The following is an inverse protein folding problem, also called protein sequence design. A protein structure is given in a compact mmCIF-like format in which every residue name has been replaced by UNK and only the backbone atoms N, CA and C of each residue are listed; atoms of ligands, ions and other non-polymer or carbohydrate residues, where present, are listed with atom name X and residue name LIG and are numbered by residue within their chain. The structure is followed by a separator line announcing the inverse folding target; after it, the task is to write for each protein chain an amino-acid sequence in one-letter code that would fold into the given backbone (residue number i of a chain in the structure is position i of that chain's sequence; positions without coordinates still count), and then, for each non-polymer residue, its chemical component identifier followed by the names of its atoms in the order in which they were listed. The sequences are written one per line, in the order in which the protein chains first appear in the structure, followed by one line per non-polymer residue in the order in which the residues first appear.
data_IF_186124180114
#
_entry.id   IF_186124180114
#
_cell.length_a   1.000
_cell.length_b   1.000
_cell.length_c   1.000
_cell.angle_alpha   90.00
_cell.angle_beta   90.00
_cell.angle_gamma   90.00
#
_symmetry.space_group_name_H-M   'P 1'
#
loop_
_entity.id
_entity.type
_entity.pdbx_description
1 polymer ?
#
# COMPACT_ATOMS: atom_id res chain seq x y z
N UNK A 1 3.30 4.50 -10.94
CA UNK A 1 4.05 5.25 -9.62
C UNK A 1 4.63 4.41 -8.89
N UNK A 2 5.59 4.18 -8.96
CA UNK A 2 6.47 2.72 -8.20
C UNK A 2 5.96 3.36 -6.98
N UNK A 3 5.93 1.69 -6.40
CA UNK A 3 5.42 2.07 -4.43
C UNK A 3 6.14 2.56 -3.42
N UNK A 4 7.43 2.47 -3.90
CA UNK A 4 8.60 2.79 -3.49
C UNK A 4 8.25 4.92 -2.69
N UNK A 5 7.96 5.02 -4.19
CA UNK A 5 7.78 6.60 -4.29
C UNK A 5 6.14 6.89 -4.01
N UNK A 6 5.37 6.14 -3.96
CA UNK A 6 4.29 5.96 -3.37
C UNK A 6 4.50 6.11 -1.85
N UNK A 7 4.94 5.61 -1.39
CA UNK A 7 5.13 5.64 -0.10
C UNK A 7 5.39 6.33 0.97
N UNK A 8 6.60 7.25 -0.23
CA UNK A 8 6.98 8.77 0.55
C UNK A 8 6.40 9.89 0.75
N UNK A 9 5.28 9.69 -0.37
CA UNK A 9 4.17 10.80 -0.66
C UNK A 9 3.44 10.63 0.28
N UNK A 10 2.99 9.62 0.35
CA UNK A 10 2.02 9.21 1.54
C UNK A 10 2.27 9.56 3.29
N UNK A 11 3.68 9.62 3.47
CA UNK A 11 4.45 9.80 4.50
C UNK A 11 4.78 11.28 4.22
N UNK A 12 4.63 12.02 3.34
CA UNK A 12 5.02 13.65 3.99
C UNK A 12 3.30 14.32 3.31
N UNK A 13 2.54 13.57 2.87
CA UNK A 13 0.65 13.67 3.44
C UNK A 13 0.96 13.74 4.94
N UNK A 14 1.02 12.23 5.58
CA UNK A 14 0.77 12.53 6.86
C UNK A 14 2.00 13.04 7.74
N UNK A 15 2.78 13.35 7.89
CA UNK A 15 3.57 14.80 8.62
C UNK A 15 3.02 15.70 8.30
N UNK A 16 2.63 16.10 7.24
CA UNK A 16 1.69 17.66 7.25
C UNK A 16 0.39 17.61 7.74
N UNK A 17 -0.73 16.81 7.44
CA UNK A 17 -1.75 16.44 8.52
C UNK A 17 -1.51 16.28 10.05
N UNK A 18 -0.51 15.66 10.69
CA UNK A 18 0.09 15.22 11.68
C UNK A 18 0.56 16.61 12.30
N UNK A 19 1.53 17.51 11.88
CA UNK A 19 1.77 18.78 12.45
C UNK A 19 0.53 19.48 12.68
N UNK A 20 -0.39 19.93 11.90
CA UNK A 20 -1.42 20.56 11.61
C UNK A 20 -2.29 19.90 12.67
N UNK A 21 -2.48 18.69 13.42
CA UNK A 21 -2.82 17.85 14.37
C UNK A 21 -2.61 18.89 15.67
N UNK A 22 -1.41 18.38 15.69
CA UNK A 22 -0.36 18.36 17.28
C UNK A 22 -0.32 20.37 17.36
N UNK A 23 -1.08 21.07 16.53
CA UNK A 23 -1.39 22.43 16.73
C UNK A 23 -2.93 22.64 16.97
N UNK A 24 -3.66 21.61 17.14
CA UNK A 24 -4.83 21.77 17.57
C UNK A 24 -5.82 21.36 16.40
N UNK A 25 -5.72 21.26 14.95
CA UNK A 25 -6.73 20.96 14.17
C UNK A 25 -7.11 19.72 14.01
N UNK A 26 -8.30 19.45 15.10
CA UNK A 26 -8.99 18.30 15.14
C UNK A 26 -9.41 17.54 13.44
N UNK A 27 -9.51 18.37 12.67
CA UNK A 27 -9.88 17.28 11.62
C UNK A 27 -8.89 16.68 10.61
N UNK A 28 -7.58 17.49 10.88
CA UNK A 28 -5.95 16.88 10.45
C UNK A 28 -5.81 16.01 11.16
N UNK A 29 -6.73 15.29 12.41
CA UNK A 29 -5.91 14.13 12.86
C UNK A 29 -6.84 13.03 11.58
N UNK A 30 -8.44 13.14 11.73
CA UNK A 30 -9.07 12.38 10.69
C UNK A 30 -8.31 11.80 9.34
N UNK A 31 -7.89 13.18 8.84
CA UNK A 31 -7.05 13.27 7.62
C UNK A 31 -5.45 11.96 7.53
N UNK A 32 -4.65 12.73 9.08
CA UNK A 32 -3.88 11.72 9.32
C UNK A 32 -3.94 10.04 9.31
N UNK A 33 -5.07 10.15 10.15
CA UNK A 33 -5.25 8.58 10.36
C UNK A 33 -5.75 8.05 8.70
N UNK A 34 -6.55 8.50 8.00
CA UNK A 34 -6.81 8.09 7.20
C UNK A 34 -5.33 8.01 6.33
N UNK A 35 -4.85 8.71 5.91
CA UNK A 35 -3.57 8.58 5.16
C UNK A 35 -2.12 7.49 6.20
N UNK A 36 -2.44 7.52 7.28
CA UNK A 36 -2.06 6.35 8.09
C UNK A 36 -2.51 4.65 7.42
N UNK A 37 -3.70 4.53 7.11
CA UNK A 37 -4.27 3.20 6.58
C UNK A 37 -3.91 3.30 5.11
N UNK A 38 -3.71 3.96 4.37
CA UNK A 38 -2.73 4.19 2.99
C UNK A 38 -1.80 3.78 2.97
N UNK A 39 -0.73 4.29 4.17
CA UNK A 39 0.22 4.01 4.09
C UNK A 39 0.63 2.18 4.26
N UNK A 40 -0.49 1.99 5.52
CA UNK A 40 -0.08 0.23 5.33
C UNK A 40 0.04 -0.31 4.24
N UNK A 41 -1.58 0.03 3.56
CA UNK A 41 -1.87 -0.75 2.21
C UNK A 41 -0.82 -0.79 0.98
N UNK A 42 -0.31 0.35 1.06
CA UNK A 42 1.37 0.47 0.39
C UNK A 42 1.62 -0.43 0.85
N UNK A 43 2.38 -0.39 1.89
CA UNK A 43 3.36 -1.29 2.66
C UNK A 43 2.85 -2.63 2.32
N UNK A 44 1.85 -2.94 2.32
CA UNK A 44 1.76 -4.46 2.57
C UNK A 44 1.56 -4.60 0.95
N UNK A 45 1.06 -4.17 -0.43
CA UNK A 45 1.80 -4.29 -1.37
C UNK A 45 2.76 -4.23 -1.77
N UNK A 46 3.71 -3.06 -1.38
CA UNK A 46 5.49 -3.39 -1.60
C UNK A 46 5.67 -4.95 -0.98
N UNK A 47 5.01 -5.30 -0.08
CA UNK A 47 6.05 -6.91 1.06
C UNK A 47 5.31 -7.73 -0.26
N UNK A 48 4.29 -7.63 -0.06
CA UNK A 48 3.45 -8.84 -1.24
C UNK A 48 4.41 -8.75 -2.66
N UNK A 49 5.01 -7.65 -3.51
CA UNK A 49 5.77 -7.56 -4.72
C UNK A 49 7.16 -7.97 -4.49
N UNK A 50 8.01 -7.89 -3.14
CA UNK A 50 9.17 -8.74 -2.96
C UNK A 50 8.86 -10.10 -2.68
N UNK A 51 7.57 -10.53 -2.00
CA UNK A 51 7.56 -11.45 -2.10
C UNK A 51 7.00 -12.38 -3.50
N UNK A 52 6.45 -11.33 -4.39
CA UNK A 52 5.86 -11.98 -5.41
C UNK A 52 7.23 -12.02 -6.62
N UNK A 53 8.53 -11.44 -6.50
CA UNK A 53 9.91 -11.61 -7.15
C UNK A 53 10.23 -13.00 -7.09
N UNK A 54 9.77 -13.34 -5.63
CA UNK A 54 10.27 -14.52 -5.34
C UNK A 54 9.15 -15.88 -6.03
N UNK A 55 8.41 -15.79 -6.45
CA UNK A 55 7.12 -16.54 -7.05
C UNK A 55 7.30 -16.55 -8.69
N UNK A 56 7.75 -15.35 -9.40
CA UNK A 56 8.21 -15.43 -10.55
C UNK A 56 9.60 -16.44 -11.02
N UNK A 57 10.00 -17.33 -10.17
CA UNK A 57 10.61 -18.12 -10.75
C UNK A 57 10.05 -19.60 -10.11
N UNK A 58 8.84 -19.53 -10.27
CA UNK A 58 8.19 -20.96 -9.59
C UNK A 58 6.95 -21.15 -9.94
N UNK A 59 5.98 -21.30 -11.22
CA UNK A 59 4.79 -21.70 -11.58
C UNK A 59 3.87 -20.99 -12.33
N UNK A 60 4.36 -20.66 -13.64
CA UNK A 60 3.42 -21.25 -14.89
C UNK A 60 2.92 -22.78 -14.59
N UNK A 61 2.30 -22.88 -14.49
CA UNK A 61 1.25 -24.73 -14.85
C UNK A 61 -0.48 -24.00 -15.73
N UNK A 62 -0.19 -24.26 -16.86
CA UNK A 62 -1.50 -23.73 -17.94
C UNK A 62 -2.67 -24.41 -17.46
N UNK A 63 -3.79 -23.09 -17.88
CA UNK A 63 -4.93 -23.35 -18.34
C UNK A 63 -5.11 -25.15 -18.75
N UNK A 64 -6.41 -25.86 -18.03
CA UNK A 64 -6.89 -26.55 -19.08
C UNK A 64 -8.61 -27.06 -19.04
N UNK A 65 -8.79 -26.61 -20.21
CA UNK A 65 -10.13 -26.43 -20.10
C UNK A 65 -10.76 -28.02 -20.24
N UNK A 66 -11.89 -28.15 -19.72
CA UNK A 66 -12.51 -29.66 -19.79
C UNK A 66 -13.78 -30.03 -19.38
N UNK A 67 -14.71 -29.94 -20.33
CA UNK A 67 -15.96 -29.89 -20.02
C UNK A 67 -16.22 -31.71 -18.93
N UNK A 68 -17.68 -31.75 -18.92
CA UNK A 68 -18.41 -33.05 -19.07
C UNK A 68 -18.77 -33.89 -17.60
N UNK A 69 -19.46 -33.78 -16.99
CA UNK A 69 -20.32 -34.31 -17.54
C UNK A 69 -21.56 -34.78 -15.67
#
# INVERSE_FOLDING_TARGET
MDLVQQLEQELEAFKREYEKFEKGNKSAGTRARKVLQDIKRTCQDLRVSIQGVKKEGEGKKPEEEGAAS
#
